data_IF_664710362614
#
_entry.id   IF_664710362614
#
_cell.length_a   1.000
_cell.length_b   1.000
_cell.length_c   1.000
_cell.angle_alpha   90.00
_cell.angle_beta   90.00
_cell.angle_gamma   90.00
#
_symmetry.space_group_name_H-M   'P 1'
#
loop_
_entity.id
_entity.type
_entity.pdbx_description
1 polymer ?
#
# COMPACT_ATOMS: atom_id res chain seq x y z
N UNK A 1 -6.30 -3.03 22.18
CA UNK A 1 -5.44 -2.94 20.21
C UNK A 1 -7.15 -1.33 19.49
N UNK A 2 -6.75 -0.33 19.78
CA UNK A 2 -7.67 0.87 18.93
C UNK A 2 -8.20 -0.38 17.16
N UNK A 3 -9.38 0.38 16.67
CA UNK A 3 -9.81 -0.74 15.49
C UNK A 3 -9.05 -0.56 14.27
N UNK A 4 -8.00 1.01 14.35
CA UNK A 4 -7.86 1.42 13.00
C UNK A 4 -5.69 0.86 13.22
N UNK A 5 -5.34 0.85 14.36
CA UNK A 5 -4.42 -0.59 14.17
C UNK A 5 -4.18 -1.54 13.72
N UNK A 6 -5.53 -1.84 13.77
CA UNK A 6 -5.50 -3.72 13.51
C UNK A 6 -5.86 -3.41 11.89
N UNK A 7 -6.65 -2.48 11.43
CA UNK A 7 -6.39 -2.42 9.76
C UNK A 7 -5.02 -2.15 9.56
N UNK A 8 -4.19 -1.20 10.17
CA UNK A 8 -2.65 -1.30 9.72
C UNK A 8 -1.96 -2.43 10.02
N UNK A 9 -2.30 -3.45 10.93
CA UNK A 9 -1.32 -4.98 10.92
C UNK A 9 -1.86 -5.88 9.69
N UNK A 10 -3.24 -5.73 9.60
CA UNK A 10 -3.76 -6.36 8.84
C UNK A 10 -2.87 -6.18 7.22
N UNK A 11 -2.75 -5.04 7.10
CA UNK A 11 -2.37 -4.25 6.10
C UNK A 11 -1.31 -4.73 5.98
N UNK A 12 -0.06 -4.49 6.74
CA UNK A 12 1.27 -4.52 6.88
C UNK A 12 1.50 -6.72 6.54
N UNK A 13 0.67 -7.53 7.03
CA UNK A 13 0.42 -8.90 6.61
C UNK A 13 0.47 -9.16 5.40
N UNK A 14 -1.21 -8.34 4.75
CA UNK A 14 -1.14 -8.39 3.46
C UNK A 14 0.03 -8.11 2.61
N UNK A 15 0.70 -7.11 3.07
CA UNK A 15 1.75 -6.30 1.72
C UNK A 15 3.24 -7.39 2.68
N UNK A 16 3.42 -8.23 3.35
CA UNK A 16 4.14 -8.70 3.22
C UNK A 16 3.77 -10.47 2.77
N UNK A 17 2.76 -11.27 3.06
CA UNK A 17 2.02 -12.62 2.21
C UNK A 17 2.25 -11.56 0.36
N UNK A 18 1.58 -10.79 0.38
CA UNK A 18 2.14 -10.15 -1.25
C UNK A 18 3.43 -10.31 -1.88
N UNK A 19 3.91 -9.66 -0.96
CA UNK A 19 5.44 -9.77 -1.94
C UNK A 19 6.16 -11.27 -1.60
N UNK A 20 6.12 -11.83 -0.45
CA UNK A 20 6.75 -13.51 -0.42
C UNK A 20 6.08 -14.15 -1.48
N UNK A 21 4.85 -14.37 -1.90
CA UNK A 21 4.25 -15.15 -2.43
C UNK A 21 3.95 -14.70 -3.98
N UNK A 22 4.37 -13.26 -3.94
CA UNK A 22 4.72 -12.87 -5.43
C UNK A 22 6.24 -12.75 -5.99
N UNK A 23 6.97 -12.96 -4.90
CA UNK A 23 8.21 -13.36 -5.40
C UNK A 23 8.75 -14.67 -5.59
N UNK A 24 8.08 -15.88 -5.18
CA UNK A 24 7.94 -17.16 -5.22
C UNK A 24 7.29 -17.08 -6.72
N UNK A 25 6.32 -16.62 -6.69
CA UNK A 25 5.75 -17.02 -7.83
C UNK A 25 6.11 -16.07 -9.72
N UNK A 26 6.70 -15.08 -9.35
CA UNK A 26 7.68 -14.63 -9.98
C UNK A 26 8.81 -15.25 -10.97
N UNK A 27 9.18 -16.11 -9.86
CA UNK A 27 10.71 -16.89 -10.08
C UNK A 27 10.28 -18.13 -10.95
N UNK A 28 8.95 -18.52 -9.89
CA UNK A 28 8.42 -20.02 -10.78
C UNK A 28 7.67 -20.08 -12.09
N UNK A 29 7.28 -18.90 -12.17
CA UNK A 29 6.40 -18.36 -13.78
C UNK A 29 6.78 -17.44 -14.55
N UNK A 30 7.98 -17.17 -13.91
CA UNK A 30 9.06 -16.21 -14.85
C UNK A 30 8.28 -14.87 -15.81
N UNK A 31 7.36 -14.04 -14.90
CA UNK A 31 7.04 -12.84 -14.82
C UNK A 31 7.77 -11.99 -14.21
N UNK A 32 7.70 -10.92 -14.01
CA UNK A 32 8.09 -9.33 -14.00
C UNK A 32 7.52 -9.24 -12.47
N UNK A 33 7.90 -9.35 -11.27
CA UNK A 33 7.43 -9.00 -10.06
C UNK A 33 6.99 -7.93 -10.13
N UNK A 34 7.17 -6.82 -10.51
CA UNK A 34 6.60 -5.73 -10.59
C UNK A 34 5.05 -5.01 -11.00
N UNK A 35 4.71 -6.32 -11.97
CA UNK A 35 3.23 -6.77 -12.25
C UNK A 35 2.36 -7.00 -11.11
N UNK A 36 2.95 -7.23 -9.67
CA UNK A 36 1.69 -7.23 -8.66
C UNK A 36 2.17 -5.83 -7.99
N UNK A 37 2.60 -4.97 -8.30
CA UNK A 37 2.65 -3.06 -7.41
C UNK A 37 0.94 -3.10 -7.47
N UNK A 38 0.34 -2.85 -8.40
CA UNK A 38 -1.65 -2.75 -8.88
C UNK A 38 -1.85 -3.23 -7.23
N UNK A 39 -1.28 -4.57 -6.76
CA UNK A 39 -2.29 -4.99 -5.58
C UNK A 39 -2.08 -4.31 -4.48
N UNK A 40 -0.37 -3.78 -4.67
CA UNK A 40 -0.15 -3.13 -3.44
C UNK A 40 -0.41 -1.78 -3.29
N UNK A 41 -0.63 -1.01 -4.84
CA UNK A 41 -2.03 0.16 -4.55
C UNK A 41 -3.15 -0.41 -3.93
N UNK A 42 -4.08 -0.95 -4.56
CA UNK A 42 -5.08 -1.68 -3.71
C UNK A 42 -5.09 -1.56 -2.12
N UNK A 43 -4.42 -2.44 -1.40
CA UNK A 43 -3.80 -2.71 -0.25
C UNK A 43 -4.00 -1.03 0.44
N UNK A 44 -3.08 -0.31 -0.12
CA UNK A 44 -2.70 0.86 0.35
C UNK A 44 -4.32 1.56 0.43
N UNK A 45 -4.85 2.02 -0.25
CA UNK A 45 -6.33 2.60 -1.02
C UNK A 45 -7.67 2.36 0.09
N UNK A 46 -7.54 0.66 -0.13
CA UNK A 46 -8.49 0.22 1.00
C UNK A 46 -8.10 0.65 2.54
N UNK A 47 -6.42 0.52 2.89
CA UNK A 47 -6.18 0.93 4.07
C UNK A 47 -6.79 2.04 4.50
N UNK A 48 -6.24 3.22 3.40
CA UNK A 48 -6.93 4.38 3.73
C UNK A 48 -8.14 4.88 4.22
N UNK A 49 -9.30 4.13 2.94
CA UNK A 49 -10.22 4.10 3.25
C UNK A 49 -11.38 3.78 4.41
N UNK A 50 -11.04 2.21 4.92
CA UNK A 50 -11.33 1.89 6.46
C UNK A 50 -10.62 2.20 7.34
N UNK A 51 -9.90 3.07 7.64
CA UNK A 51 -9.25 3.97 8.19
C UNK A 51 -9.62 5.47 8.79
N UNK A 52 -10.17 5.89 7.63
CA UNK A 52 -10.89 7.39 7.46
C UNK A 52 -12.50 7.35 7.85
N UNK A 53 -12.63 5.68 7.63
CA UNK A 53 -13.87 5.41 7.59
C UNK A 53 -14.10 5.28 9.67
N UNK A 54 -13.33 5.24 10.72
CA UNK A 54 -13.24 4.58 11.76
C UNK A 54 -12.86 5.83 12.05
N UNK A 55 -11.63 6.45 12.04
CA UNK A 55 -11.10 7.85 12.38
C UNK A 55 -11.68 8.87 11.96
N UNK A 56 -10.34 9.35 10.86
CA UNK A 56 -10.07 10.55 9.67
C UNK A 56 -8.95 10.01 8.89
N UNK A 57 -9.48 11.11 7.80
CA UNK A 57 -9.09 10.99 6.83
C UNK A 57 -7.35 10.83 6.73
N UNK A 58 -6.46 12.06 7.75
CA UNK A 58 -5.24 12.63 8.14
C UNK A 58 -4.63 11.03 8.77
N UNK A 59 -5.21 10.42 9.46
CA UNK A 59 -4.75 8.77 9.75
C UNK A 59 -4.96 7.98 8.29
N UNK A 60 -5.52 8.00 7.84
CA UNK A 60 -5.68 7.06 6.64
C UNK A 60 -4.71 7.23 6.28
N UNK A 61 -4.67 8.65 5.58
CA UNK A 61 -3.29 9.09 4.49
C UNK A 61 -1.55 8.45 5.08
N UNK A 62 -1.80 8.90 6.70
CA UNK A 62 -0.41 8.78 7.17
C UNK A 62 -0.27 7.30 6.95
N UNK A 63 -1.60 6.28 7.39
CA UNK A 63 -1.44 4.87 7.22
C UNK A 63 -0.76 3.78 5.46
N UNK A 64 -1.35 5.04 4.67
CA UNK A 64 -1.00 4.47 3.20
C UNK A 64 0.12 5.07 3.63
N UNK A 65 0.92 6.23 3.90
CA UNK A 65 2.35 5.98 4.08
C UNK A 65 3.10 5.52 4.32
N UNK A 66 2.98 4.86 5.16
CA UNK A 66 3.71 4.13 6.10
C UNK A 66 3.72 2.90 5.55
N UNK A 67 2.58 2.38 4.94
CA UNK A 67 2.77 0.80 3.84
C UNK A 67 3.56 1.35 3.09
N UNK A 68 2.80 2.43 1.84
CA UNK A 68 4.30 2.62 0.96
C UNK A 68 5.86 2.81 1.66
N UNK A 69 6.00 3.26 2.71
CA UNK A 69 7.59 3.17 3.20
C UNK A 69 8.05 1.65 3.83
N UNK A 70 7.14 0.56 4.05
CA UNK A 70 7.00 -0.66 4.42
C UNK A 70 7.37 -1.16 3.40
N UNK A 71 6.56 -1.49 2.28
CA UNK A 71 6.56 -2.17 1.09
C UNK A 71 7.89 -1.99 0.25
N UNK A 72 8.39 -0.45 -0.16
CA UNK A 72 9.91 0.59 -0.96
C UNK A 72 10.95 -0.15 0.27
N UNK A 73 11.23 -0.30 1.49
CA UNK A 73 11.67 -0.71 2.08
C UNK A 73 12.05 -2.09 2.25
N UNK A 74 11.02 -2.78 3.02
CA UNK A 74 11.09 -4.31 3.84
C UNK A 74 10.71 -5.13 2.55
N UNK A 75 9.63 -4.78 2.17
CA UNK A 75 8.94 -5.45 0.63
C UNK A 75 9.77 -5.55 -0.26
N UNK A 76 10.53 -4.83 -0.52
CA UNK A 76 11.72 -4.81 -1.26
C UNK A 76 12.93 -6.24 -1.32
N UNK A 77 13.14 -5.75 0.47
CA UNK A 77 14.51 -6.52 0.83
C UNK A 77 13.99 -7.94 1.08
N UNK A 78 13.01 -8.11 1.02
CA UNK A 78 11.96 -9.76 1.08
C UNK A 78 12.13 -10.31 -0.27
N UNK A 79 11.72 -9.20 -1.72
CA UNK A 79 11.54 -9.76 -2.98
C UNK A 79 13.40 -10.49 -3.27
N UNK A 80 14.24 -9.14 -2.36
CA UNK A 80 15.36 -9.75 -3.04
C UNK A 80 15.80 -10.74 -2.53
N UNK A 81 15.70 -11.14 -1.14
CA UNK A 81 16.09 -12.23 -0.57
C UNK A 81 15.84 -13.37 -0.96
N UNK A 82 13.88 -13.35 -1.81
CA UNK A 82 13.61 -14.17 -2.26
C UNK A 82 13.74 -14.21 -4.38
N UNK A 83 14.90 -13.77 -4.16
CA UNK A 83 15.41 -14.25 -5.76
C UNK A 83 14.31 -13.97 -6.97
N UNK A 84 13.33 -13.02 -6.65
CA UNK A 84 12.04 -12.51 -7.52
C UNK A 84 12.57 -12.37 -8.48
N UNK A 85 12.14 -12.75 -9.70
CA UNK A 85 12.34 -11.88 -10.97
C UNK A 85 11.55 -10.53 -11.19
N UNK A 86 12.52 -9.69 -10.95
CA UNK A 86 12.74 -8.22 -10.91
C UNK A 86 12.76 -7.65 -12.76
N UNK A 87 12.61 -8.88 -13.07
CA UNK A 87 13.71 -8.02 -14.90
C UNK A 87 14.90 -7.49 -14.68
N UNK A 88 15.43 -6.47 -15.83
CA UNK A 88 16.21 -5.58 -16.23
C UNK A 88 16.34 -4.74 -14.94
N UNK A 89 15.94 -4.56 -13.87
CA UNK A 89 16.16 -3.96 -12.75
C UNK A 89 17.78 -3.98 -11.91
N UNK A 90 18.08 -2.86 -12.40
CA UNK A 90 19.71 -3.94 -11.70
C UNK A 90 19.81 -2.77 -9.90
N UNK A 91 19.60 -4.42 -9.69
CA UNK A 91 19.91 -4.16 -7.69
C UNK A 91 20.80 -3.94 -7.22
N UNK A 92 21.64 -3.33 -8.40
CA UNK A 92 22.80 -2.51 -7.71
C UNK A 92 23.00 -0.87 -7.52
N UNK A 93 21.63 -0.48 -7.27
CA UNK A 93 21.46 1.10 -7.32
C UNK A 93 22.26 1.46 -6.01
N UNK A 94 22.78 3.09 -6.35
CA UNK A 94 23.22 3.47 -5.42
C UNK A 94 22.03 3.29 -3.81
N UNK A 95 22.74 4.08 -2.58
CA UNK A 95 21.76 4.00 -1.90
C UNK A 95 21.20 5.11 -1.54
N UNK A 96 21.53 6.32 -2.47
CA UNK A 96 20.25 7.56 -2.68
C UNK A 96 19.55 7.01 -3.50
N UNK A 97 19.75 6.81 -4.77
CA UNK A 97 18.62 5.95 -5.80
C UNK A 97 17.74 5.39 -4.73
N UNK A 98 18.11 4.69 -4.13
CA UNK A 98 17.05 3.60 -3.37
C UNK A 98 16.19 4.77 -2.35
N UNK A 99 17.03 5.60 -1.14
CA UNK A 99 16.66 6.27 -0.79
C UNK A 99 15.10 7.33 -1.31
N UNK A 100 15.86 7.62 -2.89
CA UNK A 100 14.82 8.55 -3.66
C UNK A 100 13.13 7.57 -3.91
N UNK A 101 13.72 6.30 -4.26
CA UNK A 101 12.48 5.22 -4.32
C UNK A 101 11.62 5.38 -3.51
N UNK A 102 12.25 5.01 -2.30
CA UNK A 102 11.11 4.97 -0.67
C UNK A 102 10.64 6.53 -0.59
N UNK A 103 11.35 7.77 -1.02
CA UNK A 103 10.46 8.66 -1.13
C UNK A 103 9.29 8.84 -1.72
N UNK A 104 9.44 8.26 -3.29
CA UNK A 104 8.53 8.83 -4.32
C UNK A 104 7.46 7.42 -4.08
N UNK A 105 7.54 6.15 -3.47
CA UNK A 105 6.48 5.29 -3.24
C UNK A 105 5.90 5.66 -2.10
N UNK A 106 6.61 6.16 -1.18
CA UNK A 106 5.65 6.60 0.33
C UNK A 106 4.68 8.00 -0.02
N UNK A 107 5.48 9.10 -1.13
CA UNK A 107 4.79 9.74 -1.21
C UNK A 107 3.22 9.47 -2.53
N UNK A 108 3.37 8.54 -3.41
CA UNK A 108 2.35 7.96 -3.78
C UNK A 108 1.30 7.24 -3.49
N UNK A 109 1.48 6.32 -1.89
CA UNK A 109 0.98 5.66 -1.30
C UNK A 109 0.52 6.94 -0.75
N UNK A 110 0.64 7.61 -0.46
CA UNK A 110 -0.20 8.51 0.41
C UNK A 110 -1.27 9.31 -0.49
N UNK A 111 -0.50 9.81 -1.64
CA UNK A 111 -1.69 10.09 -2.93
C UNK A 111 -2.66 8.93 -3.12
N UNK A 112 -2.42 7.72 -2.92
CA UNK A 112 -3.26 6.89 -3.42
C UNK A 112 -4.47 7.00 -2.12
N UNK A 113 -4.23 6.80 -0.66
CA UNK A 113 -4.70 6.66 0.16
C UNK A 113 -5.35 8.46 0.53
N UNK A 114 -5.17 9.10 -0.18
CA UNK A 114 -5.77 10.44 -0.44
C UNK A 114 -6.88 10.13 -0.82
N UNK A 115 -6.63 9.52 -2.29
CA UNK A 115 -8.51 9.26 -2.91
C UNK A 115 -8.88 7.99 -1.80
N UNK A 116 -8.41 6.93 -1.71
CA UNK A 116 -8.87 6.30 -0.82
C UNK A 116 -10.01 7.05 0.65
N UNK A 117 -9.41 7.94 1.61
CA UNK A 117 -10.24 8.39 2.24
C UNK A 117 -10.53 9.13 2.14
N UNK A 118 -10.54 10.18 0.83
CA UNK A 118 -11.56 10.99 -0.09
C UNK A 118 -13.07 10.45 -0.43
N UNK A 119 -12.80 9.24 -0.66
CA UNK A 119 -14.31 8.28 -0.69
C UNK A 119 -14.63 8.30 -0.19
N UNK A 120 -14.55 8.18 0.90
CA UNK A 120 -15.26 7.74 2.60
C UNK A 120 -15.66 9.20 2.74
N UNK A 121 -15.68 10.16 2.78
CA UNK A 121 -16.45 11.41 2.53
C UNK A 121 -17.91 11.68 1.47
N UNK A 122 -17.01 11.22 0.28
CA UNK A 122 -18.37 11.41 -0.41
C UNK A 122 -19.67 10.53 -0.04
N UNK A 123 -18.98 9.28 0.21
CA UNK A 123 -20.16 8.05 0.98
C UNK A 123 -20.97 8.29 2.09
N UNK A 124 -20.37 8.92 2.88
CA UNK A 124 -20.81 9.53 4.21
C UNK A 124 -22.05 10.74 4.06
N UNK A 125 -21.43 11.50 3.08
CA UNK A 125 -22.20 12.47 2.66
C UNK A 125 -23.91 12.28 2.01
N UNK A 126 -23.42 11.54 1.04
CA UNK A 126 -24.60 10.34 0.52
C UNK A 126 -25.51 10.12 1.70
N UNK A 127 -25.20 9.24 2.35
CA UNK A 127 -25.83 8.74 3.45
C UNK A 127 -26.80 9.48 3.84
N UNK A 128 -26.11 10.51 4.66
CA UNK A 128 -27.05 11.42 5.15
C UNK A 128 -28.07 12.48 4.67
N UNK A 129 -27.81 12.85 3.38
CA UNK A 129 -29.09 13.65 1.81
C UNK A 129 -29.73 12.30 2.13
N UNK A 130 -29.64 11.24 1.87
CA UNK A 130 -30.71 10.03 1.62
C UNK A 130 -31.81 9.96 2.56
N UNK A 131 -31.59 10.11 4.09
CA UNK A 131 -31.92 10.51 5.41
C UNK A 131 -32.91 11.78 5.25
N UNK A 132 -32.44 12.45 5.05
CA UNK A 132 -33.40 14.25 5.01
C UNK A 132 -34.45 14.34 3.76
N UNK A 133 -34.41 13.17 2.72
CA UNK A 133 -35.76 12.88 2.08
C UNK A 133 -36.43 12.17 2.17
N UNK A 134 -36.91 11.00 3.01
CA UNK A 134 -37.68 10.33 4.35
C UNK A 134 -38.58 10.82 5.33
#
# INVERSE_FOLDING_TARGET
MKQEYKVLLIALLALVLLDTLGSISSRQFDFNYSFLSPFSFIIYGTTAFLTARQKDITTGVLFAAILGLFDSTIGWKLSMILNANTGDIDNQASTGLWIMTALIMTGFAALVGFLGGGLTRIINKKSTNAQHKL
#
